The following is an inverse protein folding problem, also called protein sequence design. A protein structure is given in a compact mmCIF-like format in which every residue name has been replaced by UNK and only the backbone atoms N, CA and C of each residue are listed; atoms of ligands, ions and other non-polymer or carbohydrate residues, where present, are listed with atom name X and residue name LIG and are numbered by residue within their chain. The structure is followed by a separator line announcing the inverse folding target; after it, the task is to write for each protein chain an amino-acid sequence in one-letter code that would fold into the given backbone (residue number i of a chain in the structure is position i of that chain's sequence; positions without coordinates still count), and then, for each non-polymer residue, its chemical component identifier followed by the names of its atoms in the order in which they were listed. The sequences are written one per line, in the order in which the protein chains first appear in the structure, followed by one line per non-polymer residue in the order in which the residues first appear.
data_IF_049123116591
#
_entry.id   IF_049123116591
#
_cell.length_a   1.000
_cell.length_b   1.000
_cell.length_c   1.000
_cell.angle_alpha   90.00
_cell.angle_beta   90.00
_cell.angle_gamma   90.00
#
_symmetry.space_group_name_H-M   'P 1'
#
loop_
_entity.id
_entity.type
_entity.pdbx_description
1 polymer ?
#
# COMPACT_ATOMS: atom_id res chain seq x y z
N UNK A 1 36.17 -26.22 -1.18
CA UNK A 1 35.36 -25.62 -0.71
C UNK A 1 34.85 -25.09 -2.15
N UNK A 2 33.38 -26.16 -2.33
CA UNK A 2 32.60 -25.49 -3.29
C UNK A 2 31.71 -24.16 -2.77
N UNK A 3 32.13 -22.74 -3.89
CA UNK A 3 31.70 -21.96 -4.03
C UNK A 3 29.83 -22.07 -3.92
N UNK A 4 28.81 -21.73 -3.20
CA UNK A 4 27.72 -21.70 -3.12
C UNK A 4 27.56 -20.65 -3.18
N UNK A 5 27.22 -20.33 -5.14
CA UNK A 5 26.92 -19.23 -5.97
C UNK A 5 25.55 -19.25 -5.60
N UNK A 6 25.10 -18.06 -4.50
CA UNK A 6 23.48 -17.56 -4.24
C UNK A 6 23.04 -17.14 -5.58
N UNK A 7 21.53 -17.39 -5.51
CA UNK A 7 21.12 -16.34 -6.76
C UNK A 7 21.81 -14.61 -7.24
N UNK A 8 21.95 -14.57 -8.27
CA UNK A 8 23.10 -13.43 -8.61
C UNK A 8 22.17 -12.20 -8.35
N UNK A 9 21.00 -11.96 -8.07
CA UNK A 9 20.40 -11.28 -8.05
C UNK A 9 19.80 -11.14 -6.96
N UNK A 10 20.34 -11.80 -5.53
CA UNK A 10 19.81 -11.94 -4.65
C UNK A 10 19.46 -10.63 -3.45
N UNK A 11 20.60 -9.50 -3.95
CA UNK A 11 20.94 -8.36 -3.10
C UNK A 11 19.48 -7.37 -3.68
N UNK A 12 19.65 -7.51 -5.58
CA UNK A 12 17.69 -6.51 -5.95
C UNK A 12 16.72 -7.21 -5.25
N UNK A 13 16.41 -8.20 -5.53
CA UNK A 13 15.50 -9.07 -4.23
C UNK A 13 15.17 -8.62 -3.01
N UNK A 14 16.11 -8.61 -2.32
CA UNK A 14 16.11 -7.91 -0.62
C UNK A 14 15.72 -6.27 -1.09
N UNK A 15 16.37 -5.82 -1.43
CA UNK A 15 15.99 -4.44 -2.18
C UNK A 15 14.58 -3.89 -2.29
N UNK A 16 14.11 -4.59 -3.78
CA UNK A 16 12.92 -4.66 -4.08
C UNK A 16 12.09 -5.12 -3.14
N UNK A 17 12.07 -5.85 -1.81
CA UNK A 17 11.25 -6.25 -0.43
C UNK A 17 11.51 -5.16 -0.03
N UNK A 18 12.41 -4.78 0.74
CA UNK A 18 11.98 -3.20 1.27
C UNK A 18 11.45 -1.65 0.85
N UNK A 19 11.37 -2.22 -0.35
CA UNK A 19 10.94 -0.84 -1.05
C UNK A 19 9.32 -1.25 -0.97
N UNK A 20 8.68 -2.51 -1.17
CA UNK A 20 7.54 -3.11 -0.91
C UNK A 20 6.76 -2.50 0.39
N UNK A 21 7.93 -3.23 1.36
CA UNK A 21 7.66 -2.92 3.29
C UNK A 21 7.29 -1.34 3.31
N UNK A 22 8.26 -0.47 2.64
CA UNK A 22 8.01 0.57 2.66
C UNK A 22 6.73 1.43 2.18
N UNK A 23 5.95 0.79 0.98
CA UNK A 23 5.00 1.32 0.19
C UNK A 23 3.87 0.87 1.20
N UNK A 24 3.72 -0.35 1.28
CA UNK A 24 3.23 -0.75 2.22
C UNK A 24 2.26 -0.09 3.18
N UNK A 25 3.66 0.51 4.41
CA UNK A 25 3.56 1.64 5.20
C UNK A 25 3.14 2.65 4.95
N UNK A 26 3.21 3.34 3.92
CA UNK A 26 2.73 4.48 3.14
C UNK A 26 1.69 4.22 2.94
N UNK A 27 1.21 3.41 2.42
CA UNK A 27 -0.34 3.06 1.21
C UNK A 27 -1.44 2.70 2.47
N UNK A 28 -0.62 2.46 4.26
CA UNK A 28 -1.43 2.35 5.16
C UNK A 28 -2.17 3.68 5.92
N UNK A 29 -0.95 4.66 6.01
CA UNK A 29 -0.98 5.77 6.52
C UNK A 29 -1.70 6.81 5.58
N UNK A 30 -1.69 6.31 4.18
CA UNK A 30 -2.24 7.18 3.81
C UNK A 30 -4.22 6.37 3.57
N UNK A 31 -4.76 5.06 3.96
CA UNK A 31 -5.30 4.75 3.82
C UNK A 31 -6.12 5.27 5.78
N UNK A 32 -5.55 5.18 6.68
CA UNK A 32 -5.77 5.78 8.01
C UNK A 32 -6.39 7.33 7.70
N UNK A 33 -5.44 8.45 7.12
CA UNK A 33 -5.80 9.69 6.44
C UNK A 33 -7.15 9.72 5.75
N UNK A 34 -7.02 9.16 4.77
CA UNK A 34 -8.79 8.93 4.06
C UNK A 34 -9.87 8.83 4.76
N UNK A 35 -9.85 7.50 5.92
CA UNK A 35 -10.64 7.46 6.99
C UNK A 35 -11.03 8.48 7.68
N UNK A 36 -10.00 9.00 8.23
CA UNK A 36 -9.92 10.73 9.72
C UNK A 36 -10.92 11.77 8.88
N UNK A 37 -10.20 11.96 7.30
CA UNK A 37 -10.89 12.90 6.40
C UNK A 37 -12.45 12.53 6.47
N UNK A 38 -12.91 11.47 6.15
CA UNK A 38 -14.30 11.03 6.04
C UNK A 38 -14.98 11.11 7.41
N UNK A 39 -14.31 11.15 8.39
CA UNK A 39 -14.80 10.92 9.72
C UNK A 39 -15.34 12.19 10.28
N UNK A 40 -13.88 13.15 9.67
CA UNK A 40 -14.15 14.74 9.69
C UNK A 40 -15.48 15.20 8.70
N UNK A 41 -15.72 14.63 7.76
CA UNK A 41 -16.73 15.45 7.27
C UNK A 41 -18.25 14.65 7.72
N UNK A 42 -18.65 13.84 8.02
CA UNK A 42 -19.70 13.12 8.38
C UNK A 42 -20.18 13.95 9.83
N UNK A 43 -18.95 14.33 10.56
CA UNK A 43 -19.29 15.06 11.82
C UNK A 43 -19.83 16.64 11.61
N UNK A 44 -18.81 17.31 10.32
CA UNK A 44 -19.40 18.44 9.90
C UNK A 44 -20.78 18.57 9.25
N UNK A 45 -20.98 17.20 8.47
CA UNK A 45 -22.37 16.97 8.30
C UNK A 45 -23.27 17.22 9.17
N UNK A 46 -23.26 16.58 10.13
CA UNK A 46 -24.15 16.05 11.39
C UNK A 46 -23.99 17.41 12.46
N UNK A 47 -23.37 18.15 12.38
CA UNK A 47 -23.24 19.43 13.17
C UNK A 47 -24.09 20.86 12.60
N UNK A 48 -23.50 20.65 10.62
CA UNK A 48 -24.65 21.05 10.16
C UNK A 48 -26.28 20.70 9.76
N UNK A 49 -26.30 19.46 10.14
CA UNK A 49 -27.70 19.19 10.29
C UNK A 49 -28.39 19.43 11.82
N UNK A 50 -28.16 19.51 12.81
CA UNK A 50 -28.16 20.12 14.15
C UNK A 50 -27.90 21.75 14.01
N UNK A 51 -27.45 22.38 13.43
CA UNK A 51 -27.14 23.83 13.80
C UNK A 51 -29.12 24.41 12.84
N UNK A 52 -29.16 23.49 11.96
CA UNK A 52 -30.60 23.72 11.08
C UNK A 52 -31.65 23.98 11.84
N UNK A 53 -31.63 22.87 12.27
CA UNK A 53 -32.63 22.63 13.40
C UNK A 53 -32.69 23.73 14.48
N UNK A 54 -31.12 23.93 15.50
CA UNK A 54 -31.29 25.24 15.54
C UNK A 54 -32.37 26.35 15.49
N UNK A 55 -31.51 26.66 14.07
CA UNK A 55 -32.24 27.39 13.17
C UNK A 55 -34.08 27.36 13.03
N UNK A 56 -34.01 26.78 12.66
CA UNK A 56 -36.13 26.44 12.37
C UNK A 56 -36.70 26.34 13.66
N UNK A 57 -35.78 26.39 15.26
CA UNK A 57 -36.85 26.89 16.25
C UNK A 57 -36.70 28.39 16.43
N UNK A 58 -35.23 28.89 16.54
CA UNK A 58 -35.61 30.17 16.54
C UNK A 58 -36.20 31.02 15.49
N UNK A 59 -36.63 30.39 14.39
CA UNK A 59 -37.78 31.15 13.48
C UNK A 59 -39.47 30.77 13.65
N UNK A 60 -39.46 29.73 14.54
CA UNK A 60 -41.10 29.46 15.09
C UNK A 60 -40.97 30.15 16.62
N UNK A 61 -39.92 30.75 16.82
CA UNK A 61 -40.29 31.29 18.58
C UNK A 61 -41.82 32.14 17.84
N UNK A 62 -41.99 32.60 19.27
CA UNK A 62 -43.08 33.84 19.51
C UNK A 62 -43.29 35.04 19.06
N UNK A 63 -41.46 35.06 19.53
CA UNK A 63 -40.56 36.17 19.09
C UNK A 63 -39.57 36.11 18.28
N UNK A 64 -39.38 36.79 16.99
CA UNK A 64 -38.89 37.02 16.44
C UNK A 64 -37.32 37.47 16.71
N UNK A 65 -36.28 36.89 17.38
CA UNK A 65 -34.77 37.54 17.13
C UNK A 65 -34.59 37.58 15.88
N UNK A 66 -34.70 38.40 14.76
CA UNK A 66 -33.27 38.64 13.46
C UNK A 66 -32.15 38.56 13.34
N UNK A 67 -31.35 38.91 14.86
CA UNK A 67 -30.13 39.13 14.61
C UNK A 67 -29.96 37.96 15.15
N UNK A 68 -29.89 36.99 15.82
CA UNK A 68 -29.61 35.64 16.63
C UNK A 68 -29.97 34.76 14.78
N UNK A 69 -30.92 35.01 14.52
CA UNK A 69 -31.48 34.07 13.27
C UNK A 69 -30.04 34.61 12.02
N UNK A 70 -29.80 35.88 12.13
CA UNK A 70 -28.96 36.58 11.23
C UNK A 70 -27.53 35.76 11.42
N UNK A 71 -27.18 35.43 13.10
CA UNK A 71 -25.89 34.89 13.35
C UNK A 71 -25.84 33.51 13.36
N UNK A 72 -27.08 32.62 13.60
CA UNK A 72 -26.83 31.24 12.72
C UNK A 72 -26.70 31.35 11.60
N UNK A 73 -27.70 31.80 10.46
CA UNK A 73 -27.30 31.39 9.12
C UNK A 73 -26.00 31.54 8.88
N UNK A 74 -24.93 32.43 9.28
CA UNK A 74 -23.83 32.77 9.09
C UNK A 74 -22.96 31.95 9.42
N UNK A 75 -23.39 31.15 10.83
CA UNK A 75 -22.67 29.91 11.15
C UNK A 75 -22.60 28.65 10.68
N UNK A 76 -23.67 28.27 10.15
CA UNK A 76 -24.28 27.20 9.07
C UNK A 76 -23.78 27.44 7.93
N UNK A 77 -23.38 28.95 6.97
CA UNK A 77 -22.96 28.95 6.09
C UNK A 77 -21.33 28.82 6.34
N UNK A 78 -20.16 28.97 7.72
CA UNK A 78 -18.95 28.40 8.19
C UNK A 78 -18.97 27.02 7.20
N UNK A 79 -19.87 26.62 8.28
CA UNK A 79 -19.84 25.19 8.05
C UNK A 79 -20.29 24.75 6.65
N UNK A 80 -20.61 25.10 6.27
CA UNK A 80 -20.88 24.84 5.10
C UNK A 80 -19.80 24.93 3.76
N UNK A 81 -18.46 26.14 4.33
CA UNK A 81 -17.24 26.04 3.64
C UNK A 81 -16.59 25.37 4.04
N UNK A 82 -16.41 24.58 5.16
CA UNK A 82 -15.79 23.64 5.78
C UNK A 82 -16.01 22.14 5.36
N UNK A 83 -17.41 21.91 5.14
CA UNK A 83 -17.78 20.87 4.21
C UNK A 83 -16.78 20.64 2.77
N UNK A 84 -17.03 22.00 2.16
CA UNK A 84 -16.56 22.14 1.04
C UNK A 84 -15.74 21.78 0.75
N UNK A 85 -14.64 22.50 1.60
CA UNK A 85 -12.74 22.24 1.52
C UNK A 85 -12.56 21.06 2.19
N UNK A 86 -13.04 20.06 3.34
CA UNK A 86 -13.43 18.68 3.44
C UNK A 86 -13.43 17.65 2.47
N UNK A 87 -14.18 18.28 1.72
CA UNK A 87 -14.02 17.07 0.26
C UNK A 87 -13.40 16.94 -1.08
N UNK A 88 -13.52 18.18 -0.61
CA UNK A 88 -11.90 18.41 -1.74
C UNK A 88 -10.52 18.04 -1.15
N UNK A 89 -10.40 18.22 0.42
CA UNK A 89 -9.38 17.52 1.19
C UNK A 89 -9.11 15.68 0.60
N UNK A 90 -10.48 15.43 0.57
CA UNK A 90 -11.33 13.33 0.56
C UNK A 90 -10.47 13.40 -0.68
N UNK A 91 -10.57 13.99 -1.93
CA UNK A 91 -10.76 14.01 -3.37
C UNK A 91 -9.01 13.72 -3.05
N UNK A 92 -8.66 15.19 -2.95
CA UNK A 92 -6.45 14.55 -3.22
C UNK A 92 -5.76 13.60 -2.09
N UNK A 93 -6.68 13.36 -1.21
CA UNK A 93 -6.18 11.92 -0.27
C UNK A 93 -6.28 11.02 -1.09
N UNK A 94 -7.86 10.60 -2.14
CA UNK A 94 -8.42 10.01 -3.02
C UNK A 94 -7.69 9.54 -3.71
N UNK A 95 -6.97 10.33 -4.41
CA UNK A 95 -5.77 10.36 -6.18
C UNK A 95 -4.59 9.93 -5.35
N UNK A 96 -3.90 10.26 -3.90
CA UNK A 96 -2.75 10.18 -3.39
C UNK A 96 -2.98 8.58 -3.64
N UNK A 97 -4.02 7.96 -3.10
CA UNK A 97 -4.02 6.59 -2.10
C UNK A 97 -4.41 5.81 -3.56
N UNK A 98 -4.94 6.06 -4.59
CA UNK A 98 -4.99 5.45 -5.71
C UNK A 98 -3.82 4.90 -6.48
N UNK A 99 -2.58 6.47 -6.66
CA UNK A 99 -1.25 6.89 -7.15
C UNK A 99 -0.63 5.08 -6.57
N UNK A 100 -0.52 5.45 -4.96
CA UNK A 100 0.49 4.64 -4.13
C UNK A 100 -0.07 3.19 -4.18
N UNK A 101 -1.33 2.90 -4.40
CA UNK A 101 -1.95 1.70 -4.53
C UNK A 101 -1.01 0.85 -6.29
N UNK A 102 -0.88 1.57 -6.78
CA UNK A 102 -0.76 1.26 -8.22
C UNK A 102 0.76 1.47 -8.46
N UNK A 103 1.40 2.00 -7.58
CA UNK A 103 2.91 1.98 -7.06
C UNK A 103 3.37 0.63 -6.79
N UNK A 104 2.38 0.43 -5.71
CA UNK A 104 2.77 -1.07 -4.91
C UNK A 104 2.28 -1.87 -5.90
N UNK A 105 1.68 -2.11 -6.42
CA UNK A 105 0.94 -3.31 -7.32
C UNK A 105 2.13 -3.92 -8.28
N UNK A 106 2.51 -2.69 -9.20
CA UNK A 106 3.99 -2.68 -10.13
C UNK A 106 4.60 -3.27 -9.13
N UNK A 107 5.06 -2.95 -8.09
CA UNK A 107 6.53 -3.12 -7.03
C UNK A 107 6.58 -5.00 -6.86
N UNK A 108 4.78 -4.99 -6.61
CA UNK A 108 4.73 -6.84 -6.11
C UNK A 108 4.79 -7.54 -7.43
N UNK A 109 4.25 -6.85 -8.66
CA UNK A 109 4.71 -7.71 -9.90
C UNK A 109 5.74 -7.96 -10.09
N UNK A 110 6.92 -6.51 -10.20
CA UNK A 110 7.70 -7.21 -10.12
C UNK A 110 9.36 -7.68 -9.15
N UNK A 111 8.67 -7.63 -7.73
CA UNK A 111 9.50 -8.12 -6.51
C UNK A 111 9.06 -10.05 -7.45
N UNK A 112 7.67 -10.44 -7.87
CA UNK A 112 7.36 -12.11 -7.80
C UNK A 112 8.24 -12.33 -9.21
N UNK A 113 7.97 -11.49 -10.47
CA UNK A 113 9.12 -11.66 -11.44
C UNK A 113 10.91 -12.32 -10.79
N UNK A 114 10.78 -11.67 -10.03
CA UNK A 114 12.83 -11.59 -9.74
C UNK A 114 12.51 -12.78 -8.39
N UNK A 115 11.72 -13.30 -7.90
CA UNK A 115 11.23 -14.36 -6.79
C UNK A 115 11.16 -16.14 -8.01
N UNK A 116 10.35 -15.75 -8.87
CA UNK A 116 10.17 -16.65 -9.97
C UNK A 116 11.72 -16.44 -10.69
N UNK A 117 12.24 -15.48 -10.74
CA UNK A 117 13.73 -16.21 -11.77
C UNK A 117 14.53 -16.86 -10.91
N UNK A 118 14.54 -16.44 -9.06
CA UNK A 118 15.36 -17.20 -8.31
C UNK A 118 15.09 -19.13 -8.67
N UNK A 119 13.43 -18.54 -7.93
CA UNK A 119 13.08 -20.46 -8.08
C UNK A 119 13.93 -21.19 -9.27
N UNK A 120 13.63 -20.50 -10.53
CA UNK A 120 14.17 -21.43 -11.62
C UNK A 120 15.76 -21.59 -11.53
N UNK A 121 16.30 -20.89 -10.94
CA UNK A 121 17.95 -20.50 -11.51
C UNK A 121 18.40 -21.77 -10.55
N UNK A 122 17.22 -21.61 -9.06
CA UNK A 122 17.72 -22.83 -8.12
C UNK A 122 17.46 -24.30 -8.68
N UNK A 123 16.45 -24.38 -9.42
CA UNK A 123 16.05 -25.83 -9.59
C UNK A 123 17.16 -26.10 -10.76
N UNK A 124 17.57 -25.11 -11.94
CA UNK A 124 18.80 -25.61 -12.71
C UNK A 124 20.20 -25.84 -11.87
N UNK A 125 20.22 -25.03 -11.09
CA UNK A 125 21.35 -25.20 -10.00
C UNK A 125 21.56 -26.44 -9.45
N UNK A 126 20.52 -26.78 -9.05
CA UNK A 126 20.31 -28.15 -8.49
C UNK A 126 20.45 -29.10 -9.35
N UNK A 127 20.18 -29.14 -10.47
CA UNK A 127 20.30 -30.23 -11.62
C UNK A 127 21.92 -30.19 -12.36
N UNK A 128 21.97 -29.62 -12.22
CA UNK A 128 23.44 -28.77 -12.62
C UNK A 128 24.69 -29.63 -11.91
N UNK A 129 24.43 -29.26 -10.41
CA UNK A 129 25.19 -30.01 -9.20
C UNK A 129 24.78 -31.34 -9.57
N UNK A 130 23.91 -31.68 -9.87
CA UNK A 130 23.79 -33.59 -9.96
C UNK A 130 24.35 -34.31 -11.08
N UNK A 131 23.97 -33.29 -12.16
CA UNK A 131 24.95 -33.96 -13.16
C UNK A 131 26.07 -34.08 -13.00
N UNK A 132 26.59 -32.88 -12.26
CA UNK A 132 27.99 -33.32 -12.21
C UNK A 132 28.62 -33.91 -11.66
N UNK A 133 28.03 -34.33 -10.58
CA UNK A 133 28.32 -35.52 -9.25
C UNK A 133 27.91 -36.68 -9.77
N UNK A 134 27.30 -36.87 -10.81
CA UNK A 134 26.80 -38.23 -11.60
C UNK A 134 28.13 -38.77 -12.51
N UNK A 135 28.74 -37.48 -13.48
CA UNK A 135 29.73 -37.58 -14.24
C UNK A 135 31.42 -38.08 -13.48
N UNK A 136 31.59 -37.32 -11.86
CA UNK A 136 32.42 -37.43 -11.30
C UNK A 136 32.31 -39.15 -10.36
N UNK A 137 31.41 -38.89 -10.26
CA UNK A 137 31.04 -40.91 -9.75
C UNK A 137 31.82 -42.27 -11.17
N UNK A 138 30.93 -41.59 -12.59
CA UNK A 138 30.78 -41.96 -13.71
C UNK A 138 32.52 -42.28 -13.77
N UNK A 139 33.44 -40.99 -13.87
CA UNK A 139 34.39 -41.09 -13.71
C UNK A 139 35.44 -41.71 -12.93
N UNK A 140 35.23 -41.52 -11.79
CA UNK A 140 35.99 -42.58 -10.57
C UNK A 140 35.57 -43.73 -10.77
N UNK A 141 34.52 -44.57 -11.26
CA UNK A 141 33.91 -45.71 -11.59
C UNK A 141 35.25 -46.36 -12.62
N UNK A 142 35.21 -45.29 -13.93
CA UNK A 142 36.33 -46.12 -14.47
C UNK A 142 38.01 -46.40 -14.22
N UNK A 143 38.04 -45.09 -13.60
CA UNK A 143 39.36 -45.18 -13.54
C UNK A 143 39.95 -46.20 -11.97
N UNK A 144 38.75 -46.55 -11.54
CA UNK A 144 39.14 -47.26 -10.68
C UNK A 144 39.16 -49.05 -11.52
N UNK A 145 38.30 -49.53 -12.23
CA UNK A 145 38.28 -50.43 -13.47
C UNK A 145 39.34 -50.53 -14.34
N UNK A 146 40.09 -49.40 -14.54
CA UNK A 146 40.97 -49.45 -15.08
C UNK A 146 42.31 -49.74 -14.79
N UNK A 147 42.37 -49.72 -13.65
CA UNK A 147 43.61 -50.25 -12.65
C UNK A 147 44.00 -51.41 -12.27
N UNK A 148 42.39 -52.23 -12.03
CA UNK A 148 42.35 -53.57 -11.79
C UNK A 148 42.90 -54.45 -13.12
N UNK A 149 42.96 -54.33 -14.23
CA UNK A 149 43.54 -55.03 -15.69
C UNK A 149 44.89 -53.99 -15.54
#
# INVERSE_FOLDING_TARGET
MFNKKGFPLQSILKFKSNIVDKLESEFGQLKMSHKNCIDTLQKLQQMKHQEVGVLQQLQQSDTLDCEAIQRQQLYIQSIHIQIVKQVSIIEEVQVRLESKRQELAETLQDQKTLENLRDRYNVAQSQYLHQREARMIDELVITRYGRER
#
